data_IF_556171550000
#
_entry.id   IF_556171550000
#
_cell.length_a   1.000
_cell.length_b   1.000
_cell.length_c   1.000
_cell.angle_alpha   90.00
_cell.angle_beta   90.00
_cell.angle_gamma   90.00
#
_symmetry.space_group_name_H-M   'P 1'
#
loop_
_entity.id
_entity.type
_entity.pdbx_description
1 polymer ?
#
# COMPACT_ATOMS: atom_id res chain seq x y z
N UNK A 1 70.44 -9.27 28.84
CA UNK A 1 70.27 -9.89 27.10
C UNK A 1 68.94 -9.39 26.64
N UNK A 2 67.97 -8.92 25.80
CA UNK A 2 66.95 -7.71 26.00
C UNK A 2 65.26 -9.04 26.01
N UNK A 3 64.81 -7.98 26.11
CA UNK A 3 63.20 -8.13 26.75
C UNK A 3 62.68 -9.24 25.22
N UNK A 4 61.98 -9.39 25.52
CA UNK A 4 60.87 -10.46 24.83
C UNK A 4 59.76 -9.62 24.63
N UNK A 5 59.09 -9.33 23.58
CA UNK A 5 58.25 -8.62 22.75
C UNK A 5 57.04 -9.63 22.90
N UNK A 6 55.54 -9.48 23.85
CA UNK A 6 54.87 -9.76 23.49
C UNK A 6 53.43 -9.08 23.11
N UNK A 7 53.46 -9.13 21.64
CA UNK A 7 52.36 -8.52 20.97
C UNK A 7 51.43 -8.73 21.29
N UNK A 8 50.14 -8.75 22.06
CA UNK A 8 48.76 -8.85 22.14
C UNK A 8 48.21 -8.73 20.59
N UNK A 9 47.73 -9.40 19.78
CA UNK A 9 46.61 -9.05 18.88
C UNK A 9 45.44 -9.63 19.21
N UNK A 10 44.91 -8.57 19.79
CA UNK A 10 43.48 -8.28 19.88
C UNK A 10 42.49 -8.65 18.58
N UNK A 11 42.30 -10.41 18.05
CA UNK A 11 41.37 -10.11 17.73
C UNK A 11 40.15 -9.65 17.59
N UNK A 12 39.89 -8.59 16.91
CA UNK A 12 38.23 -8.04 16.74
C UNK A 12 37.24 -8.89 16.25
N UNK A 13 36.75 -10.07 16.88
CA UNK A 13 35.88 -10.66 16.03
C UNK A 13 34.55 -9.85 15.75
N UNK A 14 34.63 -9.38 14.58
CA UNK A 14 33.22 -8.77 14.20
C UNK A 14 32.43 -9.82 14.40
N UNK A 15 31.76 -10.34 15.52
CA UNK A 15 30.72 -10.84 15.09
C UNK A 15 29.13 -9.91 14.27
N UNK A 16 29.11 -9.96 13.16
CA UNK A 16 27.93 -9.54 12.39
C UNK A 16 26.26 -10.33 13.00
N UNK A 17 25.94 -10.09 13.49
CA UNK A 17 24.66 -10.62 14.03
C UNK A 17 24.11 -10.72 12.63
N UNK A 18 23.72 -12.05 12.73
CA UNK A 18 22.87 -12.26 11.15
C UNK A 18 21.74 -11.39 11.36
N UNK A 19 21.03 -10.65 10.42
CA UNK A 19 20.08 -9.76 10.29
C UNK A 19 19.05 -11.32 10.25
N UNK A 20 17.93 -10.77 10.98
CA UNK A 20 16.42 -11.65 11.09
C UNK A 20 15.38 -10.94 10.50
N UNK A 21 15.06 -11.51 9.21
CA UNK A 21 14.26 -10.23 8.44
C UNK A 21 12.83 -11.09 8.69
N UNK A 22 11.44 -10.58 9.31
CA UNK A 22 10.55 -11.41 9.57
C UNK A 22 9.79 -11.92 8.01
N UNK A 23 8.85 -12.79 8.02
CA UNK A 23 8.32 -13.36 6.58
C UNK A 23 6.67 -13.77 7.12
N UNK A 24 5.91 -12.67 6.31
CA UNK A 24 4.71 -13.02 6.34
C UNK A 24 4.39 -13.80 4.95
N UNK A 25 2.83 -14.50 4.46
CA UNK A 25 2.21 -14.53 3.86
C UNK A 25 1.00 -13.90 3.99
N UNK A 26 0.38 -13.34 2.54
CA UNK A 26 -1.09 -12.75 2.63
C UNK A 26 -1.71 -13.86 2.17
N UNK A 27 -3.05 -14.18 2.94
CA UNK A 27 -4.25 -15.14 2.94
C UNK A 27 -4.84 -14.83 1.31
N UNK A 28 -5.16 -15.70 1.12
CA UNK A 28 -6.66 -15.42 -0.27
C UNK A 28 -7.34 -14.90 0.10
N UNK A 29 -7.46 -13.76 -0.85
CA UNK A 29 -8.67 -12.83 -0.88
C UNK A 29 -9.73 -12.72 0.01
N UNK A 30 -10.34 -14.10 -0.59
CA UNK A 30 -11.43 -15.12 -0.91
C UNK A 30 -11.30 -15.79 0.70
N UNK A 31 -10.63 -15.42 1.89
CA UNK A 31 -10.62 -15.98 2.91
C UNK A 31 -11.93 -15.63 4.08
N UNK A 32 -12.67 -14.72 3.88
CA UNK A 32 -13.66 -14.42 3.80
C UNK A 32 -14.95 -14.66 3.05
N UNK A 33 -15.66 -14.95 3.05
CA UNK A 33 -16.77 -14.96 1.44
C UNK A 33 -17.71 -13.75 1.60
N UNK A 34 -17.86 -13.68 0.24
CA UNK A 34 -19.16 -12.64 0.27
C UNK A 34 -20.39 -12.95 0.95
N UNK A 35 -20.76 -13.98 1.84
CA UNK A 35 -21.51 -14.75 3.08
C UNK A 35 -21.18 -13.55 4.23
N UNK A 36 -19.96 -13.41 4.05
CA UNK A 36 -19.37 -12.70 5.58
C UNK A 36 -19.13 -14.09 6.72
N UNK A 37 -18.37 -15.18 5.82
CA UNK A 37 -18.14 -16.66 6.48
C UNK A 37 -16.74 -16.99 6.08
N UNK A 38 -16.10 -17.41 7.27
CA UNK A 38 -14.67 -18.02 7.04
C UNK A 38 -14.89 -19.41 6.04
N UNK A 39 -13.89 -18.76 5.19
CA UNK A 39 -14.10 -19.93 3.71
C UNK A 39 -13.04 -20.86 4.33
N UNK A 40 -13.74 -22.24 3.84
CA UNK A 40 -13.16 -23.49 3.52
C UNK A 40 -12.10 -24.01 5.30
N UNK A 41 -12.69 -23.22 6.38
CA UNK A 41 -11.99 -23.32 7.35
C UNK A 41 -10.69 -24.65 7.60
N UNK A 42 -11.13 -25.78 7.47
CA UNK A 42 -10.77 -27.00 7.69
C UNK A 42 -9.07 -26.81 6.26
N UNK A 43 -9.36 -26.44 5.16
CA UNK A 43 -8.49 -26.37 4.27
C UNK A 43 -7.45 -25.07 4.80
N UNK A 44 -7.40 -24.22 5.47
CA UNK A 44 -7.29 -22.84 6.15
C UNK A 44 -6.61 -22.75 7.42
N UNK A 45 -6.91 -24.11 8.00
CA UNK A 45 -6.36 -24.34 9.04
C UNK A 45 -5.26 -25.34 8.76
N UNK A 46 -5.12 -25.98 7.85
CA UNK A 46 -4.09 -27.22 7.26
C UNK A 46 -3.08 -26.26 6.24
N UNK A 47 -3.22 -25.73 6.04
CA UNK A 47 -2.37 -24.48 5.13
C UNK A 47 -1.48 -23.34 6.15
N UNK A 48 -2.17 -22.46 7.00
CA UNK A 48 -1.91 -22.55 8.53
C UNK A 48 -0.86 -23.04 9.05
N UNK A 49 -0.80 -24.02 9.37
CA UNK A 49 -0.21 -25.52 9.89
C UNK A 49 1.17 -25.53 9.01
N UNK A 50 0.96 -25.64 8.01
CA UNK A 50 1.83 -25.88 7.09
C UNK A 50 3.03 -24.70 7.01
N UNK A 51 2.35 -23.20 6.58
CA UNK A 51 3.18 -22.06 6.79
C UNK A 51 3.97 -22.13 7.75
N UNK A 52 3.26 -22.35 9.55
CA UNK A 52 4.38 -22.57 10.21
C UNK A 52 5.23 -23.72 10.28
N UNK A 53 5.16 -24.60 10.18
CA UNK A 53 6.15 -25.74 9.92
C UNK A 53 7.68 -25.16 8.66
N UNK A 54 6.88 -24.25 7.74
CA UNK A 54 7.76 -23.68 6.85
C UNK A 54 8.92 -22.83 7.42
N UNK A 55 8.28 -22.43 8.75
CA UNK A 55 9.16 -21.18 9.52
C UNK A 55 8.63 -19.96 9.51
N UNK A 56 7.28 -19.44 8.72
CA UNK A 56 6.76 -18.22 8.22
C UNK A 56 6.30 -18.08 9.99
N UNK A 57 6.67 -16.37 10.23
CA UNK A 57 6.29 -15.16 10.86
C UNK A 57 4.82 -15.61 11.61
N UNK A 58 4.09 -15.40 10.19
CA UNK A 58 2.69 -15.14 10.58
C UNK A 58 2.19 -15.10 8.73
N UNK A 59 1.01 -14.36 9.06
CA UNK A 59 0.13 -14.07 7.60
C UNK A 59 -0.23 -12.77 7.77
N UNK A 60 -0.79 -12.36 6.35
CA UNK A 60 -1.53 -10.70 6.48
C UNK A 60 -2.90 -11.06 5.92
N UNK A 61 -3.72 -10.72 6.09
CA UNK A 61 -4.88 -10.86 5.92
C UNK A 61 -5.75 -9.36 5.76
N UNK A 62 -6.48 -8.71 4.57
CA UNK A 62 -7.98 -7.70 4.74
C UNK A 62 -8.95 -8.40 5.63
N UNK A 63 -8.94 -7.28 6.17
CA UNK A 63 -10.22 -6.42 7.18
C UNK A 63 -10.75 -6.46 5.62
N UNK A 64 -11.84 -6.80 5.46
CA UNK A 64 -13.02 -5.97 4.32
C UNK A 64 -13.78 -5.18 5.04
N UNK A 65 -13.71 -3.92 4.52
CA UNK A 65 -14.68 -2.90 5.27
C UNK A 65 -16.35 -3.50 4.85
N UNK A 66 -16.85 -3.55 3.30
CA UNK A 66 -17.96 -4.18 2.38
C UNK A 66 -18.36 -5.24 3.76
N UNK A 67 -17.67 -6.20 4.12
CA UNK A 67 -17.96 -7.89 4.74
C UNK A 67 -18.27 -7.21 5.81
N UNK A 68 -17.66 -6.34 6.89
CA UNK A 68 -17.62 -6.37 8.54
C UNK A 68 -18.83 -5.42 8.34
N UNK A 69 -18.65 -4.26 7.76
CA UNK A 69 -19.52 -3.04 8.01
C UNK A 69 -20.90 -3.67 6.59
N UNK A 70 -21.60 -4.46 6.40
CA UNK A 70 -22.38 -5.16 5.21
C UNK A 70 -23.66 -4.41 5.18
N UNK A 71 -24.41 -4.29 6.15
CA UNK A 71 -25.88 -3.84 6.10
C UNK A 71 -26.08 -2.80 6.66
N UNK A 72 -25.30 -2.38 7.16
CA UNK A 72 -25.94 -0.75 7.91
C UNK A 72 -24.75 -0.35 8.39
N UNK A 73 -24.51 1.20 8.85
CA UNK A 73 -23.60 2.06 9.12
C UNK A 73 -23.78 1.72 10.99
N UNK A 74 -22.72 1.39 11.18
CA UNK A 74 -21.65 1.11 12.59
C UNK A 74 -22.12 -0.79 13.07
N UNK A 75 -23.13 -0.93 12.11
CA UNK A 75 -23.05 -2.26 12.58
C UNK A 75 -22.24 -3.63 12.09
N UNK A 76 -21.33 -4.09 13.18
CA UNK A 76 -20.16 -4.62 12.79
C UNK A 76 -19.92 -5.98 12.88
N UNK A 77 -19.96 -7.01 11.88
CA UNK A 77 -19.64 -8.29 12.27
C UNK A 77 -17.89 -8.97 12.00
N UNK A 78 -17.52 -9.05 13.07
CA UNK A 78 -16.45 -9.55 13.02
C UNK A 78 -15.87 -10.88 13.20
N UNK A 79 -17.00 -12.08 13.50
CA UNK A 79 -17.34 -13.08 13.61
C UNK A 79 -15.98 -14.40 12.82
N UNK A 80 -16.04 -13.71 11.56
CA UNK A 80 -15.12 -14.63 10.60
C UNK A 80 -13.57 -14.30 11.23
N UNK A 81 -13.41 -13.40 11.36
CA UNK A 81 -12.07 -12.52 11.20
C UNK A 81 -11.49 -13.10 13.02
N UNK A 82 -12.41 -13.11 13.28
CA UNK A 82 -12.20 -14.08 15.17
C UNK A 82 -11.95 -15.14 14.72
N UNK A 83 -12.89 -15.81 14.21
CA UNK A 83 -12.29 -17.73 14.06
C UNK A 83 -10.84 -17.37 13.44
N UNK A 84 -10.73 -16.94 12.18
CA UNK A 84 -9.16 -16.54 11.97
C UNK A 84 -8.02 -16.73 13.11
N UNK A 85 -8.31 -15.62 13.45
CA UNK A 85 -7.03 -14.96 14.80
C UNK A 85 -7.21 -16.05 15.84
N UNK A 86 -8.18 -16.64 16.42
CA UNK A 86 -7.94 -18.06 17.05
C UNK A 86 -7.25 -19.54 16.47
N UNK A 87 -7.25 -19.04 15.04
CA UNK A 87 -6.66 -20.33 14.41
C UNK A 87 -5.24 -20.12 14.67
N UNK A 88 -4.65 -18.61 14.17
CA UNK A 88 -3.14 -18.53 14.04
C UNK A 88 -3.04 -18.13 15.29
N UNK A 89 -3.63 -17.57 16.43
CA UNK A 89 -3.45 -17.47 18.48
C UNK A 89 -3.01 -19.14 18.29
N UNK A 90 -3.31 -20.24 17.98
CA UNK A 90 -3.46 -21.95 18.72
C UNK A 90 -2.05 -22.42 17.60
N UNK A 91 -1.93 -22.15 16.50
CA UNK A 91 -1.06 -22.58 15.79
C UNK A 91 0.14 -21.50 16.41
N UNK A 92 0.31 -20.57 16.74
CA UNK A 92 1.44 -19.92 17.41
C UNK A 92 2.07 -19.16 15.85
N UNK A 93 0.99 -18.40 14.73
CA UNK A 93 1.48 -17.23 14.27
C UNK A 93 1.04 -16.19 14.12
N UNK A 94 1.80 -15.08 13.71
CA UNK A 94 1.47 -13.67 14.23
C UNK A 94 0.19 -13.55 13.01
N UNK A 95 -0.20 -12.34 13.00
CA UNK A 95 -0.56 -11.36 11.75
C UNK A 95 -0.85 -9.83 11.60
N UNK A 96 -0.88 -9.76 10.22
CA UNK A 96 -1.02 -8.51 9.94
C UNK A 96 -2.33 -8.28 9.65
N UNK A 97 -3.02 -7.49 9.93
CA UNK A 97 -4.59 -6.85 9.62
C UNK A 97 -4.51 -6.03 8.66
N UNK A 98 -5.22 -5.83 7.16
CA UNK A 98 -5.20 -4.72 6.52
C UNK A 98 -6.79 -4.12 6.90
N UNK A 99 -6.60 -2.83 7.27
CA UNK A 99 -8.43 -2.30 7.23
C UNK A 99 -8.52 -1.68 6.35
N UNK A 100 -9.45 -2.74 5.16
CA UNK A 100 -9.47 -2.64 3.43
C UNK A 100 -10.96 -1.90 3.70
N UNK A 101 -10.64 -0.63 3.62
CA UNK A 101 -11.53 0.47 2.55
C UNK A 101 -11.82 0.60 1.29
N UNK A 102 -11.58 -0.43 0.91
CA UNK A 102 -11.21 0.01 -0.76
C UNK A 102 -12.18 -1.61 -0.99
N UNK A 103 -12.54 -1.84 -2.53
CA UNK A 103 -13.01 -2.88 -3.00
C UNK A 103 -12.07 -3.91 -3.37
N UNK A 104 -12.32 -5.06 -2.87
CA UNK A 104 -11.78 -6.06 -4.23
C UNK A 104 -12.28 -6.66 -5.72
N UNK A 105 -11.50 -6.61 -6.62
CA UNK A 105 -12.07 -7.24 -7.87
C UNK A 105 -11.27 -6.66 -8.97
N UNK A 106 -10.78 -5.00 -8.77
CA UNK A 106 -10.25 -4.14 -9.90
C UNK A 106 -8.94 -4.41 -9.85
N UNK A 107 -7.78 -4.74 -9.53
CA UNK A 107 -6.56 -4.84 -9.80
C UNK A 107 -5.82 -5.91 -10.31
N UNK A 108 -4.63 -5.60 -10.46
CA UNK A 108 -4.22 -6.98 -10.96
C UNK A 108 -4.18 -7.99 -10.04
N UNK A 109 -4.37 -9.42 -10.46
CA UNK A 109 -4.31 -10.64 -9.92
C UNK A 109 -5.82 -11.02 -8.74
N UNK A 110 -6.16 -9.50 -9.16
CA UNK A 110 -7.53 -9.93 -7.86
C UNK A 110 -8.77 -10.77 -8.32
N UNK A 111 -8.70 -12.33 -7.35
CA UNK A 111 -9.88 -13.33 -8.22
C UNK A 111 -10.94 -13.37 -7.12
N UNK A 112 -11.38 -12.00 -6.83
CA UNK A 112 -12.71 -12.16 -5.78
C UNK A 112 -13.23 -10.61 -6.24
N UNK A 113 -14.03 -10.72 -5.70
CA UNK A 113 -15.03 -9.17 -6.00
C UNK A 113 -15.87 -8.84 -4.53
N UNK A 114 -15.55 -8.28 -3.82
CA UNK A 114 -16.20 -7.68 -2.39
C UNK A 114 -16.04 -6.20 -2.41
N UNK A 115 -17.56 -5.70 -2.42
CA UNK A 115 -17.89 -4.60 -2.86
C UNK A 115 -17.67 -4.00 -1.56
N UNK A 116 -17.45 -2.37 -1.37
CA UNK A 116 -17.60 -1.12 -0.21
C UNK A 116 -19.18 -1.85 0.32
N UNK A 117 -19.46 -1.20 1.66
CA UNK A 117 -20.93 -1.57 2.32
C UNK A 117 -22.15 -1.11 1.30
N UNK A 118 -23.03 -2.14 1.17
CA UNK A 118 -24.32 -1.45 0.79
C UNK A 118 -24.71 -0.29 1.19
N UNK A 119 -24.69 0.17 2.39
CA UNK A 119 -25.27 1.48 2.68
C UNK A 119 -24.56 2.80 1.98
N UNK A 120 -23.35 2.07 1.46
CA UNK A 120 -23.37 2.88 0.56
C UNK A 120 -23.43 4.20 -0.57
N UNK A 121 -23.82 4.94 -0.86
CA UNK A 121 -24.87 4.90 -1.78
C UNK A 121 -23.68 5.30 -3.20
N UNK A 122 -24.14 4.96 -4.25
CA UNK A 122 -23.41 5.17 -5.57
C UNK A 122 -24.13 6.82 -6.06
N UNK A 123 -23.22 7.64 -5.58
CA UNK A 123 -23.42 9.01 -5.91
C UNK A 123 -22.04 9.16 -6.17
N UNK A 124 -21.94 9.45 -7.89
CA UNK A 124 -20.76 9.61 -8.32
C UNK A 124 -19.70 10.90 -7.83
N UNK A 125 -20.02 11.61 -7.29
CA UNK A 125 -19.52 12.81 -6.23
C UNK A 125 -18.62 12.37 -5.12
N UNK A 126 -19.04 10.92 -4.61
CA UNK A 126 -18.58 10.26 -3.98
C UNK A 126 -17.23 9.72 -4.19
N UNK A 127 -16.81 10.01 -4.93
CA UNK A 127 -15.78 8.54 -5.58
C UNK A 127 -14.98 9.41 -6.92
N UNK A 128 -13.53 9.23 -6.65
CA UNK A 128 -12.78 9.65 -7.83
C UNK A 128 -13.12 9.86 -9.12
N UNK A 129 -13.14 10.39 -10.05
CA UNK A 129 -13.57 10.86 -10.98
C UNK A 129 -12.24 10.99 -12.24
N UNK A 130 -12.10 10.54 -13.62
CA UNK A 130 -11.25 10.99 -14.45
C UNK A 130 -11.46 12.36 -15.26
N UNK A 131 -11.16 12.49 -16.20
CA UNK A 131 -11.46 14.12 -16.99
C UNK A 131 -12.59 13.78 -17.98
N UNK A 132 -12.60 12.44 -17.85
CA UNK A 132 -14.41 12.18 -19.12
C UNK A 132 -15.43 12.32 -17.91
N UNK A 133 -15.52 12.00 -16.75
CA UNK A 133 -16.78 12.30 -15.87
C UNK A 133 -17.00 10.46 -15.60
N UNK A 134 -16.10 9.54 -16.07
CA UNK A 134 -16.14 8.04 -14.98
C UNK A 134 -15.80 8.12 -14.11
N UNK A 135 -16.08 7.82 -12.82
CA UNK A 135 -16.62 7.64 -11.23
C UNK A 135 -15.97 6.24 -10.93
N UNK A 136 -14.87 5.92 -10.73
CA UNK A 136 -14.03 5.01 -9.83
C UNK A 136 -14.76 4.41 -8.65
N UNK A 137 -15.70 3.31 -8.31
CA UNK A 137 -16.37 2.98 -7.22
C UNK A 137 -15.45 2.09 -6.35
N UNK A 138 -14.39 1.79 -6.61
CA UNK A 138 -12.88 0.81 -5.27
C UNK A 138 -13.03 1.83 -4.48
N UNK A 139 -12.58 3.14 -3.85
CA UNK A 139 -12.51 3.86 -3.06
C UNK A 139 -13.21 5.29 -3.13
N UNK A 140 -13.75 6.06 -1.88
CA UNK A 140 -14.59 7.10 -1.67
C UNK A 140 -13.23 8.15 -1.75
N UNK A 141 -13.05 9.24 -2.87
CA UNK A 141 -12.57 10.21 -3.15
C UNK A 141 -11.85 11.20 -1.95
N UNK A 142 -10.94 11.45 -1.85
CA UNK A 142 -10.06 12.49 -0.72
C UNK A 142 -11.28 13.58 -0.83
N UNK A 143 -11.61 13.85 -1.78
CA UNK A 143 -12.20 15.23 -1.66
C UNK A 143 -13.51 15.21 -0.88
N UNK A 144 -13.65 13.67 -0.14
CA UNK A 144 -15.19 14.02 0.75
C UNK A 144 -14.48 13.44 2.19
N UNK A 145 -13.06 13.34 2.65
CA UNK A 145 -12.78 13.06 3.89
C UNK A 145 -13.21 13.95 4.53
N UNK A 146 -13.27 15.00 4.22
CA UNK A 146 -14.06 15.62 5.59
C UNK A 146 -15.49 16.44 5.60
N UNK A 147 -16.05 15.64 4.34
CA UNK A 147 -17.53 15.91 4.49
C UNK A 147 -18.58 15.23 4.80
N UNK A 148 -19.62 15.91 5.63
CA UNK A 148 -20.41 15.29 6.45
C UNK A 148 -21.47 14.78 5.78
N UNK A 149 -21.74 13.98 4.88
CA UNK A 149 -22.09 13.37 3.97
C UNK A 149 -22.70 11.65 4.17
N UNK A 150 -22.42 11.28 5.18
CA UNK A 150 -22.39 9.51 5.32
C UNK A 150 -23.15 9.37 6.49
N UNK A 151 -24.36 8.76 6.16
CA UNK A 151 -25.33 8.04 7.05
C UNK A 151 -24.12 7.68 9.10
N UNK A 152 -25.10 8.20 10.01
CA UNK A 152 -24.85 7.30 11.45
C UNK A 152 -26.57 6.62 11.55
N UNK A 153 -25.81 5.61 12.15
CA UNK A 153 -26.88 4.59 13.09
C UNK A 153 -28.13 5.29 13.40
N UNK A 154 -28.91 6.27 14.00
CA UNK A 154 -29.78 6.87 13.67
C UNK A 154 -30.15 8.10 12.70
N UNK A 155 -29.53 8.46 11.84
CA UNK A 155 -29.09 9.01 10.44
C UNK A 155 -29.26 10.59 10.96
N UNK A 156 -29.34 11.02 12.53
CA UNK A 156 -29.29 12.70 13.36
C UNK A 156 -28.35 13.22 12.79
N UNK A 157 -26.74 12.81 12.37
CA UNK A 157 -25.74 13.07 12.48
C UNK A 157 -25.04 12.72 11.22
N UNK A 158 -24.63 13.29 10.53
CA UNK A 158 -23.63 12.44 9.15
C UNK A 158 -22.49 12.81 9.40
N UNK A 159 -21.55 11.27 8.88
CA UNK A 159 -20.38 11.22 9.28
C UNK A 159 -19.61 11.99 7.91
N UNK A 160 -18.30 12.09 8.27
CA UNK A 160 -16.91 11.84 7.23
C UNK A 160 -16.52 11.16 7.06
N UNK A 161 -15.99 10.72 5.79
CA UNK A 161 -15.16 9.44 5.51
C UNK A 161 -14.37 8.97 6.23
N UNK A 162 -13.52 9.97 6.77
CA UNK A 162 -12.29 9.77 8.02
C UNK A 162 -13.02 9.08 9.00
N UNK A 163 -14.49 9.80 9.80
CA UNK A 163 -14.67 9.46 10.83
C UNK A 163 -15.59 8.21 10.23
N UNK A 164 -16.10 7.56 9.17
CA UNK A 164 -16.32 6.62 9.27
C UNK A 164 -15.28 5.04 9.74
N UNK A 165 -14.42 5.46 9.15
CA UNK A 165 -12.42 4.73 9.05
C UNK A 165 -12.70 4.98 10.08
N UNK A 166 -12.15 5.46 11.23
CA UNK A 166 -11.67 5.89 12.83
C UNK A 166 -12.77 5.30 13.54
N UNK A 167 -13.93 4.98 13.12
CA UNK A 167 -15.01 3.97 14.09
C UNK A 167 -14.82 2.47 13.57
N UNK A 168 -14.40 2.36 12.54
CA UNK A 168 -14.31 0.76 12.29
C UNK A 168 -13.40 0.37 12.67
N UNK A 169 -12.16 1.27 12.61
CA UNK A 169 -11.01 1.04 13.70
C UNK A 169 -10.78 0.78 15.30
N UNK A 170 -12.34 2.03 15.51
CA UNK A 170 -12.29 1.38 17.17
C UNK A 170 -12.94 0.71 17.25
N UNK A 171 -13.94 0.14 16.68
CA UNK A 171 -14.79 -1.33 16.62
C UNK A 171 -13.72 -2.65 16.61
N UNK A 172 -12.90 -2.58 15.88
CA UNK A 172 -11.93 -3.36 15.47
C UNK A 172 -11.00 -3.58 17.05
N UNK A 173 -10.53 -2.34 17.64
CA UNK A 173 -9.88 -2.17 18.75
C UNK A 173 -10.44 -2.86 20.19
N UNK A 174 -12.30 -2.82 19.95
CA UNK A 174 -12.89 -3.29 20.91
C UNK A 174 -12.85 -4.75 20.65
N UNK A 175 -13.40 -5.54 19.35
CA UNK A 175 -13.28 -6.56 19.44
C UNK A 175 -12.02 -7.50 19.34
N UNK A 176 -10.73 -6.68 19.47
CA UNK A 176 -9.35 -7.61 19.01
C UNK A 176 -8.67 -6.91 20.06
N UNK A 177 -9.14 -6.46 21.50
CA UNK A 177 -8.48 -5.66 22.60
C UNK A 177 -7.21 -6.81 22.93
N UNK A 178 -7.65 -7.79 23.38
CA UNK A 178 -6.54 -8.84 24.17
C UNK A 178 -5.92 -9.65 22.95
N UNK A 179 -6.05 -9.88 21.88
CA UNK A 179 -4.96 -10.02 20.59
C UNK A 179 -4.39 -9.09 19.89
N UNK A 180 -4.20 -7.32 20.27
CA UNK A 180 -3.83 -6.57 19.67
C UNK A 180 -1.98 -6.40 20.45
N UNK A 181 -0.93 -6.15 19.92
CA UNK A 181 -0.08 -5.79 20.44
C UNK A 181 1.16 -6.48 20.00
N UNK A 182 2.76 -6.15 20.00
CA UNK A 182 4.01 -6.66 19.27
C UNK A 182 4.19 -7.82 20.14
N UNK A 183 3.32 -8.29 21.27
CA UNK A 183 3.86 -9.39 21.77
C UNK A 183 2.71 -10.25 21.31
N UNK A 184 1.39 -10.01 20.93
CA UNK A 184 0.24 -10.82 21.12
C UNK A 184 0.05 -11.32 19.63
N UNK A 185 -1.28 -11.99 19.36
CA UNK A 185 -1.41 -12.41 17.94
C UNK A 185 -1.43 -11.19 16.71
N UNK A 186 -2.08 -10.35 16.46
CA UNK A 186 -1.84 -8.85 15.83
C UNK A 186 -0.63 -8.03 15.61
N UNK A 187 0.17 -7.87 15.29
CA UNK A 187 1.43 -7.53 15.34
C UNK A 187 1.58 -5.99 14.52
N UNK A 188 0.81 -5.85 13.50
CA UNK A 188 1.10 -4.55 12.88
C UNK A 188 -0.47 -4.56 12.12
N UNK A 189 -1.28 -3.17 12.04
CA UNK A 189 -2.09 -2.78 11.21
C UNK A 189 -1.85 -2.17 10.41
N UNK A 190 -2.04 -2.40 9.34
CA UNK A 190 -1.73 -1.59 7.67
C UNK A 190 -2.89 -0.97 7.60
N UNK A 191 -3.19 0.32 7.39
CA UNK A 191 -4.21 1.49 7.34
C UNK A 191 -4.64 1.53 6.00
N UNK A 192 -5.95 1.02 4.82
CA UNK A 192 -5.76 1.48 3.69
C UNK A 192 -5.90 2.80 3.03
N UNK A 193 -5.50 3.26 2.36
CA UNK A 193 -6.02 5.19 1.88
C UNK A 193 -5.91 5.19 1.14
N UNK A 194 -6.61 3.96 -0.15
CA UNK A 194 -7.03 4.30 -1.35
C UNK A 194 -7.34 3.11 -2.13
N UNK A 195 -7.36 2.73 -3.75
CA UNK A 195 -7.45 1.74 -4.19
C UNK A 195 -6.39 0.60 -3.62
N UNK A 196 -6.99 -1.07 -3.63
CA UNK A 196 -6.04 -1.79 -3.02
C UNK A 196 -5.52 -1.45 -2.32
N UNK A 197 -5.98 -0.64 -0.88
CA UNK A 197 -5.40 -0.38 0.25
C UNK A 197 -4.03 0.70 0.08
N UNK A 198 -3.92 0.94 -1.21
CA UNK A 198 -2.61 1.81 -1.57
C UNK A 198 -2.94 3.29 -1.48
N UNK A 199 -2.07 4.16 -1.32
CA UNK A 199 -2.06 5.91 -1.13
C UNK A 199 -1.38 6.44 -2.08
N UNK A 200 -2.90 6.09 -3.26
CA UNK A 200 -2.47 6.85 -4.53
C UNK A 200 -4.00 6.89 -5.01
N UNK A 201 -4.10 7.93 -6.13
CA UNK A 201 -5.17 7.80 -7.18
C UNK A 201 -5.24 6.29 -8.25
N UNK A 202 -6.27 6.52 -8.29
CA UNK A 202 -7.18 5.34 -9.18
C UNK A 202 -6.27 5.04 -10.62
N UNK A 203 -5.27 5.82 -10.96
CA UNK A 203 -4.87 6.11 -12.12
C UNK A 203 -4.53 4.97 -13.26
N UNK A 204 -4.43 3.59 -13.18
CA UNK A 204 -4.49 2.94 -13.86
C UNK A 204 -5.60 1.82 -13.89
N UNK A 205 -6.79 1.72 -13.97
CA UNK A 205 -7.66 0.93 -13.60
C UNK A 205 -7.34 -0.21 -15.42
N UNK A 206 -7.57 -1.83 -14.31
CA UNK A 206 -7.49 -2.59 -15.56
C UNK A 206 -8.92 -3.15 -16.00
N UNK A 207 -9.91 -2.87 -14.79
CA UNK A 207 -11.49 -3.03 -15.35
C UNK A 207 -12.05 -2.28 -16.80
N UNK A 208 -12.30 -3.77 -17.56
CA UNK A 208 -12.92 -3.30 -18.56
C UNK A 208 -11.97 -2.59 -20.15
N UNK A 209 -10.20 -3.05 -19.37
CA UNK A 209 -9.40 -2.76 -20.39
C UNK A 209 -9.12 -1.19 -20.74
N UNK A 210 -9.69 -0.65 -19.98
CA UNK A 210 -9.02 0.92 -19.83
C UNK A 210 -8.13 1.21 -19.54
N UNK A 211 -7.01 0.57 -18.51
CA UNK A 211 -5.83 0.85 -18.73
C UNK A 211 -5.18 -0.27 -19.17
N UNK A 212 -4.07 -0.36 -20.12
CA UNK A 212 -2.63 -1.55 -19.98
C UNK A 212 -1.62 -1.21 -19.74
N UNK A 213 -0.82 -2.36 -18.90
CA UNK A 213 0.87 -1.39 -19.06
C UNK A 213 1.46 -1.38 -20.48
N UNK A 214 2.87 -0.67 -20.58
CA UNK A 214 2.64 0.32 -19.89
C UNK A 214 2.28 1.73 -19.64
N UNK A 215 0.63 2.10 -20.08
CA UNK A 215 -0.06 3.65 -20.21
C UNK A 215 0.34 4.84 -18.84
N UNK A 216 0.35 5.34 -19.10
CA UNK A 216 0.96 6.78 -17.99
C UNK A 216 -0.03 6.91 -17.11
N UNK A 217 -1.23 6.25 -17.26
CA UNK A 217 -2.53 6.66 -16.64
C UNK A 217 -3.09 7.93 -17.38
N UNK A 218 -4.09 7.86 -15.93
CA UNK A 218 -4.75 9.73 -15.78
C UNK A 218 -5.31 10.20 -14.65
N UNK A 219 -4.87 11.65 -14.44
CA UNK A 219 -5.58 12.21 -13.41
C UNK A 219 -6.94 11.93 -12.68
N UNK A 220 -7.19 12.15 -11.45
CA UNK A 220 -8.22 11.77 -10.84
C UNK A 220 -9.06 12.25 -9.98
N UNK A 221 -9.03 13.62 -10.19
CA UNK A 221 -9.40 14.83 -9.60
C UNK A 221 -10.19 15.42 -10.21
N UNK A 222 -11.00 14.84 -10.52
CA UNK A 222 -12.42 15.54 -11.48
C UNK A 222 -13.75 15.51 -10.93
N UNK A 223 -13.63 14.76 -9.63
CA UNK A 223 -15.17 14.96 -8.65
C UNK A 223 -15.43 15.79 -8.02
N UNK A 224 -16.54 16.22 -8.17
CA UNK A 224 -17.04 17.81 -7.96
C UNK A 224 -16.48 18.79 -6.64
N UNK A 225 -15.76 17.99 -5.22
CA UNK A 225 -15.19 18.31 -4.06
C UNK A 225 -13.89 18.72 -4.33
N UNK A 226 -12.87 17.69 -5.25
CA UNK A 226 -11.53 17.70 -5.77
C UNK A 226 -11.56 19.04 -6.55
N UNK A 227 -12.15 19.71 -7.68
CA UNK A 227 -12.56 20.60 -8.21
C UNK A 227 -12.90 21.80 -7.60
N UNK A 228 -13.88 21.54 -6.41
CA UNK A 228 -13.75 23.04 -5.92
C UNK A 228 -12.31 23.00 -4.78
N UNK A 229 -11.70 22.03 -4.26
CA UNK A 229 -10.31 22.02 -4.13
C UNK A 229 -9.19 22.68 -4.71
N UNK A 230 -9.41 22.17 -6.16
CA UNK A 230 -8.51 23.10 -6.60
C UNK A 230 -8.92 24.08 -7.37
N UNK A 231 -9.79 24.61 -7.41
CA UNK A 231 -10.19 26.28 -7.52
C UNK A 231 -9.82 26.78 -6.70
N UNK A 232 -10.08 26.43 -5.05
CA UNK A 232 -9.70 27.44 -3.77
C UNK A 232 -8.48 27.28 -3.59
N UNK A 233 -7.70 26.45 -3.74
CA UNK A 233 -6.11 26.70 -3.99
C UNK A 233 -5.43 27.09 -5.10
N UNK A 234 -5.88 27.43 -6.08
CA UNK A 234 -5.61 28.54 -7.77
C UNK A 234 -6.11 29.73 -7.52
N UNK A 235 -7.19 30.27 -6.63
CA UNK A 235 -7.36 31.24 -6.41
C UNK A 235 -6.42 31.92 -5.36
N UNK A 236 -6.27 31.14 -4.08
CA UNK A 236 -5.59 31.50 -3.34
C UNK A 236 -3.50 31.68 -3.41
N UNK A 237 -3.83 31.36 -4.50
CA UNK A 237 -2.15 31.23 -5.58
C UNK A 237 -2.12 32.58 -6.32
N UNK A 238 -3.45 33.47 -6.37
CA UNK A 238 -3.46 34.52 -7.30
C UNK A 238 -3.83 33.91 -8.86
N UNK A 239 -4.04 32.86 -9.48
CA UNK A 239 -3.83 32.52 -10.45
C UNK A 239 -5.10 31.48 -10.93
N UNK A 240 -6.77 32.52 -10.83
CA UNK A 240 -7.50 31.43 -10.62
C UNK A 240 -7.95 30.51 -11.79
N UNK A 241 -6.91 31.04 -13.40
CA UNK A 241 -7.02 30.11 -14.42
C UNK A 241 -6.47 28.75 -14.37
N UNK A 242 -5.64 28.49 -13.32
CA UNK A 242 -5.37 26.96 -13.04
C UNK A 242 -6.00 26.36 -12.28
N UNK A 243 -7.52 27.25 -11.75
CA UNK A 243 -8.37 26.06 -10.91
C UNK A 243 -9.29 25.78 -12.07
N UNK A 244 -9.25 25.73 -13.46
CA UNK A 244 -10.20 24.82 -14.61
C UNK A 244 -10.30 23.27 -14.34
N UNK A 245 -9.01 22.71 -13.76
CA UNK A 245 -9.46 21.63 -13.61
C UNK A 245 -7.77 20.86 -14.25
N UNK A 246 -7.64 19.77 -14.14
CA UNK A 246 -6.35 18.68 -14.44
C UNK A 246 -6.13 19.38 -16.07
N UNK A 247 -4.93 18.92 -16.16
CA UNK A 247 -4.21 19.15 -17.57
C UNK A 247 -4.81 18.27 -18.52
N UNK A 248 -4.88 19.50 -19.75
CA UNK A 248 -5.77 19.14 -20.43
C UNK A 248 -4.84 17.98 -21.58
N UNK A 249 -3.72 18.14 -21.53
CA UNK A 249 -2.37 17.80 -22.46
C UNK A 249 -2.04 16.44 -21.87
N UNK A 250 -2.09 16.02 -20.89
CA UNK A 250 -1.66 15.06 -20.52
C UNK A 250 -2.42 13.15 -21.28
N UNK A 251 -2.65 13.53 -22.31
CA UNK A 251 -2.77 12.24 -22.57
C UNK A 251 -4.40 11.42 -22.16
N UNK A 252 -4.15 10.09 -22.29
CA UNK A 252 -4.93 9.02 -21.94
C UNK A 252 -4.37 7.94 -20.79
N UNK A 253 -5.24 6.84 -20.18
CA UNK A 253 -4.98 5.75 -19.93
C UNK A 253 -3.76 5.18 -20.53
N UNK A 254 -4.12 4.77 -21.91
CA UNK A 254 -3.46 3.62 -22.91
C UNK A 254 -2.08 4.42 -23.68
N UNK A 255 -2.02 5.95 -23.47
CA UNK A 255 -0.67 6.41 -23.89
C UNK A 255 0.90 6.09 -22.95
N UNK A 256 1.00 5.44 -23.83
CA UNK A 256 1.95 4.45 -23.60
C UNK A 256 3.91 5.07 -23.71
N UNK A 257 3.64 6.44 -23.95
CA UNK A 257 4.92 6.99 -24.66
C UNK A 257 4.87 8.67 -24.10
N UNK A 258 5.14 9.15 -23.00
CA UNK A 258 5.00 9.99 -22.53
C UNK A 258 5.90 11.62 -23.24
N UNK A 259 6.72 11.10 -24.03
CA UNK A 259 7.55 11.96 -25.15
C UNK A 259 6.25 12.22 -26.24
N UNK A 260 5.64 12.01 -26.32
CA UNK A 260 3.91 11.96 -27.12
C UNK A 260 3.25 13.39 -26.78
N UNK A 261 3.54 13.56 -25.09
CA UNK A 261 2.21 13.81 -24.74
C UNK A 261 3.03 15.45 -24.36
N UNK A 262 2.54 16.42 -24.48
CA UNK A 262 2.53 17.77 -24.00
C UNK A 262 2.95 18.14 -22.56
N UNK A 263 1.93 17.59 -21.93
CA UNK A 263 2.07 18.11 -20.18
C UNK A 263 3.12 17.19 -20.24
N UNK A 264 3.48 16.00 -20.39
CA UNK A 264 4.93 14.96 -19.70
C UNK A 264 6.28 15.45 -20.89
N UNK A 265 5.81 16.30 -21.10
CA UNK A 265 7.30 16.59 -22.37
C UNK A 265 7.20 18.26 -22.91
N UNK A 266 6.97 18.38 -23.87
CA UNK A 266 7.31 20.02 -24.46
C UNK A 266 6.27 20.78 -24.41
N UNK A 267 5.65 20.96 -23.68
CA UNK A 267 4.10 21.84 -23.84
C UNK A 267 4.28 23.06 -22.66
N UNK A 268 3.67 23.94 -23.49
CA UNK A 268 3.95 25.82 -22.66
C UNK A 268 3.33 25.35 -21.03
N UNK A 269 2.35 24.80 -20.94
CA UNK A 269 1.85 23.90 -19.94
C UNK A 269 2.49 23.12 -19.47
N UNK A 270 3.35 22.11 -19.44
CA UNK A 270 4.07 21.00 -18.98
C UNK A 270 4.59 20.53 -17.89
N UNK A 271 4.77 19.74 -17.17
CA UNK A 271 5.15 19.52 -16.03
C UNK A 271 6.14 20.44 -14.83
N UNK A 272 6.71 20.75 -16.07
CA UNK A 272 7.99 21.95 -15.34
C UNK A 272 7.47 23.57 -15.37
N UNK A 273 6.70 24.29 -16.03
CA UNK A 273 5.98 24.89 -15.98
C UNK A 273 5.27 25.45 -14.86
N UNK A 274 5.07 27.01 -14.64
CA UNK A 274 4.22 27.08 -13.46
C UNK A 274 2.90 26.63 -12.92
N UNK A 275 2.31 26.41 -14.37
CA UNK A 275 0.85 25.73 -14.12
C UNK A 275 1.03 24.09 -13.84
N UNK A 276 2.00 23.75 -14.38
CA UNK A 276 2.60 22.01 -13.99
C UNK A 276 3.13 21.64 -12.80
N UNK A 277 3.67 22.66 -12.03
CA UNK A 277 4.11 22.40 -10.93
C UNK A 277 3.03 22.61 -9.87
N UNK A 278 1.98 23.88 -10.15
CA UNK A 278 1.61 24.51 -8.89
C UNK A 278 0.29 23.27 -8.98
N UNK A 279 -0.06 22.73 -10.31
CA UNK A 279 -1.18 21.44 -10.30
C UNK A 279 -0.60 20.09 -10.03
N UNK A 280 0.65 20.00 -10.11
CA UNK A 280 1.59 18.15 -9.43
C UNK A 280 1.55 18.68 -7.63
N UNK A 281 1.94 19.77 -7.57
CA UNK A 281 2.47 20.06 -5.60
C UNK A 281 1.26 20.33 -5.56
N UNK A 282 -0.13 20.40 -5.78
CA UNK A 282 -1.45 20.32 -5.93
C UNK A 282 -2.11 19.16 -5.39
N UNK A 283 -2.22 18.53 -6.81
CA UNK A 283 -2.34 16.77 -6.51
C UNK A 283 -1.62 15.99 -5.46
N UNK A 284 -0.18 16.41 -5.42
CA UNK A 284 -0.22 14.97 -4.65
C UNK A 284 -0.29 15.79 -3.14
N UNK A 285 -0.17 16.68 -2.87
CA UNK A 285 -0.29 17.15 -1.34
C UNK A 285 -2.06 17.17 -0.64
N UNK A 286 -2.68 16.69 -1.57
CA UNK A 286 -3.84 16.60 -1.34
C UNK A 286 -3.82 15.20 -0.87
N UNK A 287 -3.58 14.25 -1.64
CA UNK A 287 -3.02 12.73 -1.20
C UNK A 287 -2.26 12.62 0.29
N UNK A 288 -1.13 13.35 0.21
CA UNK A 288 0.09 13.14 1.58
C UNK A 288 -1.23 13.75 2.58
N UNK A 289 -2.21 14.67 2.66
CA UNK A 289 -2.84 14.89 3.65
C UNK A 289 -4.25 14.24 3.88
N UNK A 290 -4.50 13.44 2.63
CA UNK A 290 -5.71 12.31 2.96
C UNK A 290 -4.91 11.01 3.87
N UNK A 291 -3.80 10.76 3.98
CA UNK A 291 -2.82 10.10 4.70
C UNK A 291 -2.62 10.60 5.97
N UNK A 292 -2.26 12.00 6.39
CA UNK A 292 -2.12 12.46 7.86
C UNK A 292 -3.30 12.53 8.11
N UNK A 293 -4.68 12.77 7.38
CA UNK A 293 -5.60 12.92 8.73
C UNK A 293 -6.02 11.29 9.02
N UNK A 294 -6.11 10.30 8.01
CA UNK A 294 -6.82 8.99 8.70
C UNK A 294 -5.45 8.60 9.08
N UNK A 295 -4.06 8.44 8.76
CA UNK A 295 -2.99 8.00 9.67
C UNK A 295 -3.11 8.85 10.85
N UNK A 296 -3.14 9.84 11.44
CA UNK A 296 -3.18 10.36 12.72
C UNK A 296 -4.61 10.34 13.50
N UNK A 297 -5.91 9.62 13.20
CA UNK A 297 -6.65 9.21 13.49
C UNK A 297 -6.66 7.69 13.71
N UNK A 298 -5.63 7.14 13.18
CA UNK A 298 -5.13 5.42 13.19
C UNK A 298 -5.10 5.57 14.57
N UNK A 299 -3.69 6.14 14.57
CA UNK A 299 -2.69 6.53 15.70
C UNK A 299 -3.46 7.23 17.07
N UNK A 300 -4.17 7.86 17.27
CA UNK A 300 -5.18 8.01 18.23
C UNK A 300 -6.10 6.88 18.98
N UNK A 301 -6.81 5.79 17.82
CA UNK A 301 -7.27 4.96 18.04
C UNK A 301 -6.67 3.38 18.40
N UNK A 302 -5.48 3.45 18.25
CA UNK A 302 -4.31 2.23 18.59
C UNK A 302 -3.53 2.64 19.77
N UNK A 303 -3.52 4.27 20.24
CA UNK A 303 -2.97 4.73 21.48
C UNK A 303 -3.17 3.77 22.59
N UNK A 304 -1.65 2.97 23.13
CA UNK A 304 -2.04 2.21 24.40
C UNK A 304 -2.26 0.78 24.27
N UNK A 305 -2.16 0.39 22.88
CA UNK A 305 -1.89 -1.22 22.44
C UNK A 305 -1.06 -2.16 22.17
N UNK A 306 0.19 -1.04 21.40
CA UNK A 306 1.62 -1.32 21.46
C UNK A 306 1.52 -2.60 19.98
N UNK A 307 0.51 -1.84 19.64
CA UNK A 307 0.79 -2.48 17.73
C UNK A 307 1.35 -1.40 16.99
N UNK A 308 1.65 -2.05 15.49
CA UNK A 308 2.42 -1.48 14.77
C UNK A 308 1.64 -1.01 13.50
N UNK A 309 1.71 0.45 13.07
CA UNK A 309 0.61 1.08 12.41
C UNK A 309 1.57 1.24 11.33
N UNK A 310 1.18 0.84 9.99
CA UNK A 310 1.47 0.32 8.32
C UNK A 310 0.79 1.58 7.19
N UNK A 311 1.17 2.21 6.33
CA UNK A 311 0.53 2.17 5.36
C UNK A 311 1.09 1.65 4.03
N UNK A 312 0.83 1.38 2.80
CA UNK A 312 1.26 0.83 1.88
C UNK A 312 0.78 1.94 0.99
N UNK A 313 2.16 1.91 0.04
CA UNK A 313 2.63 2.35 -1.11
C UNK A 313 3.06 2.08 -2.43
N UNK A 314 2.15 2.17 -3.73
CA UNK A 314 2.22 1.47 -4.84
C UNK A 314 3.41 1.69 -5.58
N UNK A 315 3.83 0.40 -6.07
CA UNK A 315 5.26 0.56 -6.92
C UNK A 315 4.82 1.04 -8.57
N UNK A 316 5.04 1.79 -8.67
CA UNK A 316 4.39 2.85 -10.10
C UNK A 316 5.72 2.65 -10.62
N UNK A 317 6.78 1.55 -11.32
CA UNK A 317 7.98 1.16 -12.11
C UNK A 317 8.01 1.65 -13.25
N UNK A 318 6.65 1.79 -14.13
CA UNK A 318 7.06 1.98 -15.79
C UNK A 318 6.67 4.09 -15.85
N UNK A 319 7.83 4.20 -16.78
CA UNK A 319 8.61 5.73 -17.27
C UNK A 319 9.48 6.26 -15.99
N UNK A 320 9.93 4.94 -14.67
CA UNK A 320 10.44 5.80 -13.92
C UNK A 320 12.03 6.62 -14.13
N UNK A 321 12.35 6.03 -15.50
CA UNK A 321 13.34 6.58 -16.07
C UNK A 321 13.32 7.46 -16.96
N UNK A 322 11.75 8.07 -17.12
CA UNK A 322 11.61 9.50 -17.87
C UNK A 322 11.90 10.38 -17.23
N UNK A 323 12.54 11.60 -17.66
CA UNK A 323 12.36 13.22 -16.74
C UNK A 323 11.38 13.29 -15.99
N UNK A 324 10.10 13.04 -16.72
CA UNK A 324 8.67 13.44 -16.25
C UNK A 324 7.79 12.29 -15.36
N UNK A 325 8.35 11.00 -15.14
CA UNK A 325 7.88 9.95 -14.38
C UNK A 325 6.55 9.84 -14.61
N UNK A 326 5.53 10.05 -15.54
CA UNK A 326 4.34 10.28 -16.21
C UNK A 326 3.56 9.60 -15.15
N UNK A 327 3.54 8.57 -15.07
CA UNK A 327 2.48 7.06 -14.31
C UNK A 327 2.38 7.54 -12.45
N UNK A 328 4.18 8.03 -12.05
CA UNK A 328 4.07 8.34 -10.87
C UNK A 328 3.57 9.40 -10.31
N UNK A 329 3.14 10.52 -11.56
CA UNK A 329 2.75 12.02 -11.45
C UNK A 329 0.78 11.53 -11.64
N UNK A 330 0.67 10.87 -12.10
CA UNK A 330 -0.91 10.45 -12.68
C UNK A 330 -1.32 9.58 -11.49
N UNK A 331 -0.70 8.88 -10.36
CA UNK A 331 -0.69 8.03 -9.35
C UNK A 331 -1.24 9.23 -8.15
N UNK A 332 -0.25 10.16 -8.02
CA UNK A 332 -0.04 11.12 -6.72
C UNK A 332 1.43 11.45 -6.50
N UNK A 333 2.48 10.93 -6.97
CA UNK A 333 3.50 10.68 -6.84
C UNK A 333 4.16 11.61 -7.39
N UNK A 334 4.55 13.17 -6.95
CA UNK A 334 5.28 13.96 -7.54
C UNK A 334 6.67 14.14 -7.47
N UNK A 335 7.19 12.43 -8.02
CA UNK A 335 8.43 11.97 -8.30
C UNK A 335 9.25 12.34 -9.59
N UNK A 336 10.49 12.87 -9.61
CA UNK A 336 10.49 13.31 -11.16
C UNK A 336 12.30 13.15 -10.86
N UNK A 337 13.31 13.63 -12.14
CA UNK A 337 14.62 13.18 -11.99
C UNK A 337 14.63 14.65 -10.95
N UNK A 338 14.16 15.88 -11.02
CA UNK A 338 14.43 16.73 -9.78
C UNK A 338 13.88 16.79 -8.46
N UNK A 339 13.02 16.05 -8.47
CA UNK A 339 11.94 15.87 -6.96
C UNK A 339 12.36 14.38 -6.26
N UNK A 340 12.61 14.39 -5.40
CA UNK A 340 12.16 12.99 -4.50
C UNK A 340 10.91 12.92 -4.13
N UNK A 341 9.56 12.72 -4.57
CA UNK A 341 8.31 12.77 -4.06
C UNK A 341 7.92 11.92 -2.71
N UNK A 342 9.26 10.50 -2.46
CA UNK A 342 8.58 9.59 -1.59
C UNK A 342 9.43 10.14 -0.45
N UNK A 343 10.40 11.31 -0.11
CA UNK A 343 10.34 12.08 1.04
C UNK A 343 9.81 12.29 1.47
N UNK A 344 8.84 13.25 1.15
CA UNK A 344 7.85 14.03 1.30
C UNK A 344 6.46 12.93 2.33
N UNK A 345 6.26 11.90 1.31
CA UNK A 345 5.54 10.76 2.11
C UNK A 345 6.09 10.01 3.05
N UNK A 346 7.62 10.21 3.17
CA UNK A 346 8.13 9.55 4.40
C UNK A 346 8.37 10.65 5.64
N UNK A 347 8.14 11.96 5.10
CA UNK A 347 7.79 12.66 6.40
C UNK A 347 7.03 13.03 7.12
N UNK A 348 5.41 12.64 6.02
CA UNK A 348 4.34 12.26 6.72
C UNK A 348 4.05 11.05 7.48
N UNK A 349 4.84 10.24 7.17
CA UNK A 349 4.73 9.01 7.94
C UNK A 349 5.23 8.82 8.93
N UNK A 350 6.63 9.52 9.17
CA UNK A 350 7.24 9.52 10.33
C UNK A 350 6.54 10.54 11.09
N UNK A 351 6.11 11.63 10.71
CA UNK A 351 5.04 12.86 11.89
C UNK A 351 3.95 11.60 12.27
N UNK A 352 3.47 10.68 11.76
CA UNK A 352 1.96 9.57 12.26
C UNK A 352 2.96 8.52 12.99
N UNK A 353 3.98 8.29 12.96
CA UNK A 353 4.98 6.95 13.61
C UNK A 353 4.39 5.85 12.75
N UNK A 354 4.12 5.87 11.34
CA UNK A 354 3.54 4.85 10.52
C UNK A 354 5.17 4.37 9.62
N UNK A 355 4.77 2.88 9.42
CA UNK A 355 5.97 1.68 8.78
C UNK A 355 5.47 2.35 7.52
N UNK A 356 6.74 2.48 6.35
CA UNK A 356 6.47 2.49 5.26
C UNK A 356 6.62 0.92 4.64
N UNK A 357 5.49 0.28 4.01
CA UNK A 357 5.26 -0.42 3.20
C UNK A 357 5.16 -0.77 1.79
N UNK A 358 5.87 -1.17 0.97
CA UNK A 358 6.54 -0.91 0.11
C UNK A 358 6.11 -2.02 -1.13
N UNK A 359 6.21 -2.16 -2.64
CA UNK A 359 6.16 -3.39 -3.07
C UNK A 359 7.45 -4.07 -3.92
N UNK A 360 6.94 -4.58 -5.35
CA UNK A 360 8.18 -4.92 -6.09
C UNK A 360 9.33 -5.50 -5.90
N UNK A 361 9.37 -5.91 -4.74
CA UNK A 361 11.10 -5.94 -4.07
C UNK A 361 11.29 -7.51 -5.20
N UNK A 362 10.65 -8.33 -5.88
CA UNK A 362 10.70 -9.18 -6.32
C UNK A 362 11.04 -8.93 -8.25
N UNK A 363 11.59 -7.53 -8.38
CA UNK A 363 11.10 -7.38 -10.00
C UNK A 363 12.63 -6.97 -9.92
N UNK A 364 12.90 -7.34 -11.32
CA UNK A 364 14.36 -6.91 -11.98
C UNK A 364 14.34 -5.92 -13.24
N UNK A 365 14.86 -5.34 -13.64
CA UNK A 365 14.71 -4.18 -14.52
C UNK A 365 15.07 -4.69 -16.28
N UNK A 366 16.02 -5.61 -15.91
CA UNK A 366 16.17 -6.58 -16.66
C UNK A 366 14.75 -7.07 -17.95
N UNK A 367 14.19 -7.55 -16.49
CA UNK A 367 12.87 -7.68 -17.87
C UNK A 367 11.77 -7.02 -17.64
N UNK A 368 12.08 -5.73 -17.56
CA UNK A 368 10.82 -4.91 -18.17
C UNK A 368 11.44 -4.36 -19.55
N UNK A 369 10.44 -4.52 -20.54
CA UNK A 369 10.55 -4.16 -22.09
C UNK A 369 9.74 -2.81 -22.21
N UNK A 370 10.14 -1.79 -23.32
CA UNK A 370 9.57 -1.03 -23.83
C UNK A 370 8.65 0.25 -22.80
N UNK A 371 9.15 0.25 -21.74
CA UNK A 371 8.14 0.62 -20.55
C UNK A 371 8.93 2.05 -19.72
N UNK A 372 10.44 2.28 -19.83
CA UNK A 372 11.16 2.65 -19.22
C UNK A 372 11.14 2.80 -17.81
N UNK A 373 10.80 1.72 -17.57
CA UNK A 373 10.85 0.80 -15.89
C UNK A 373 11.89 1.25 -15.16
N UNK A 374 12.26 1.27 -14.20
CA UNK A 374 13.43 0.87 -13.33
C UNK A 374 12.32 0.47 -11.59
N UNK A 375 12.15 -0.49 -11.66
CA UNK A 375 11.49 -1.42 -10.24
C UNK A 375 12.75 -1.35 -8.93
N UNK A 376 13.83 -1.67 -9.77
CA UNK A 376 15.40 -1.82 -8.40
C UNK A 376 15.28 -0.44 -7.85
N UNK A 377 15.14 0.67 -8.97
CA UNK A 377 16.08 1.82 -8.39
C UNK A 377 14.83 2.23 -7.81
N UNK A 378 14.07 2.26 -8.32
CA UNK A 378 12.49 2.69 -7.08
C UNK A 378 12.11 1.80 -6.05
N UNK A 379 12.61 0.74 -5.89
CA UNK A 379 12.59 -0.04 -4.19
C UNK A 379 13.79 0.52 -3.61
N UNK A 380 14.77 0.85 -3.91
CA UNK A 380 16.09 1.96 -3.61
C UNK A 380 15.82 3.25 -3.12
N UNK A 381 15.29 3.82 -3.73
CA UNK A 381 14.87 5.27 -3.79
C UNK A 381 13.63 5.26 -2.27
N UNK A 382 12.70 4.49 -2.59
CA UNK A 382 11.61 4.27 -1.68
C UNK A 382 12.33 3.99 -0.26
N UNK A 383 12.88 2.93 -0.16
CA UNK A 383 13.52 2.40 0.64
C UNK A 383 14.70 3.93 1.56
N UNK A 384 15.28 4.22 0.58
CA UNK A 384 16.42 5.10 0.93
C UNK A 384 15.38 6.38 1.87
N UNK A 385 14.86 6.79 1.88
CA UNK A 385 13.66 7.87 1.82
C UNK A 385 13.10 7.14 3.33
N UNK A 386 12.74 6.09 3.47
CA UNK A 386 12.01 5.63 4.56
C UNK A 386 13.46 6.10 5.70
N UNK A 387 14.44 5.40 5.20
CA UNK A 387 15.71 5.22 6.39
C UNK A 387 15.95 6.27 7.13
N UNK A 388 16.31 7.79 5.61
CA UNK A 388 16.62 8.25 6.10
C UNK A 388 15.55 9.58 7.20
N UNK A 389 14.29 9.44 6.72
CA UNK A 389 13.22 9.47 7.99
C UNK A 389 13.57 9.53 9.48
N UNK A 390 14.21 7.97 9.47
CA UNK A 390 13.86 6.94 10.37
C UNK A 390 12.96 6.56 11.07
N UNK A 391 12.16 5.97 9.45
CA UNK A 391 11.17 5.55 9.66
C UNK A 391 11.32 3.72 9.35
N UNK A 392 10.53 2.74 9.70
CA UNK A 392 10.73 1.09 9.27
C UNK A 392 10.37 1.30 8.24
N UNK A 393 10.81 0.24 7.19
CA UNK A 393 10.98 -0.15 5.54
C UNK A 393 10.26 -1.99 5.72
N UNK A 394 8.94 -1.93 5.11
CA UNK A 394 8.74 -3.48 5.01
C UNK A 394 8.19 -3.54 3.47
N UNK A 395 8.48 -4.64 2.68
CA UNK A 395 8.37 -5.30 1.45
C UNK A 395 7.71 -6.83 0.93
N UNK A 396 6.54 -6.14 -0.44
CA UNK A 396 6.08 -7.16 -0.56
C UNK A 396 6.66 -7.52 -2.33
N UNK A 397 6.19 -8.71 -2.76
CA UNK A 397 6.75 -8.88 -4.19
C UNK A 397 4.76 -8.47 -4.76
N UNK A 398 4.94 -7.99 -5.93
CA UNK A 398 3.68 -7.28 -7.15
C UNK A 398 3.24 -8.40 -7.36
N UNK A 399 4.16 -9.15 -7.67
CA UNK A 399 3.44 -10.80 -9.22
C UNK A 399 3.61 -11.83 -8.27
N UNK A 400 2.86 -12.77 -8.79
CA UNK A 400 2.95 -14.46 -8.10
C UNK A 400 4.32 -14.93 -8.86
N UNK A 401 5.31 -15.59 -7.80
CA UNK A 401 6.45 -16.05 -7.72
C UNK A 401 7.04 -16.94 -7.26
N UNK A 402 6.02 -18.07 -7.40
CA UNK A 402 6.28 -19.39 -6.70
C UNK A 402 7.37 -20.33 -7.16
N UNK A 403 7.69 -20.31 -8.46
CA UNK A 403 8.38 -21.11 -9.18
C UNK A 403 9.94 -20.39 -9.56
N UNK A 404 9.78 -19.52 -9.08
CA UNK A 404 11.09 -18.13 -9.72
C UNK A 404 12.33 -17.85 -8.89
N UNK A 405 13.18 -18.62 -8.77
CA UNK A 405 14.41 -18.47 -7.88
C UNK A 405 14.81 -17.22 -8.14
N UNK A 406 14.59 -16.61 -9.30
CA UNK A 406 15.59 -15.01 -8.92
C UNK A 406 14.69 -14.00 -8.47
N UNK A 407 13.53 -14.59 -8.45
CA UNK A 407 12.79 -13.16 -7.92
C UNK A 407 13.02 -13.85 -6.14
N UNK A 408 12.92 -14.73 -5.84
CA UNK A 408 13.32 -14.74 -4.29
C UNK A 408 14.71 -14.62 -3.81
N UNK A 409 15.93 -14.50 -4.87
CA UNK A 409 17.22 -13.88 -4.83
C UNK A 409 17.47 -12.84 -4.40
N UNK A 410 16.07 -11.98 -5.55
CA UNK A 410 16.15 -10.55 -6.14
C UNK A 410 15.21 -9.93 -4.48
N UNK A 411 14.31 -10.52 -3.76
CA UNK A 411 14.13 -9.89 -2.56
C UNK A 411 14.90 -10.53 -1.62
N UNK A 412 15.75 -11.25 -1.64
CA UNK A 412 17.15 -11.33 -0.49
C UNK A 412 17.77 -10.41 -0.57
N UNK A 413 18.74 -9.93 -1.78
CA UNK A 413 18.53 -9.09 -1.88
C UNK A 413 18.66 -7.60 -1.80
N UNK A 414 17.79 -6.92 -2.03
CA UNK A 414 16.53 -5.45 -1.35
C UNK A 414 16.51 -5.41 -0.07
N UNK A 415 16.47 -6.88 0.41
CA UNK A 415 16.26 -6.79 1.71
C UNK A 415 17.11 -6.22 3.09
N UNK A 416 18.42 -6.59 2.50
CA UNK A 416 19.57 -6.31 2.93
C UNK A 416 20.66 -5.70 2.26
N UNK A 417 20.47 -4.44 2.52
CA UNK A 417 21.64 -3.21 1.98
C UNK A 417 22.59 -2.59 2.71
N UNK A 418 23.68 -2.29 2.35
CA UNK A 418 24.75 -1.73 3.37
C UNK A 418 24.49 -1.74 4.57
N UNK A 419 24.59 -3.42 4.92
CA UNK A 419 24.60 -3.42 6.52
C UNK A 419 23.49 -3.17 7.44
N UNK A 420 22.14 -2.65 6.15
CA UNK A 420 20.64 -2.44 7.20
C UNK A 420 20.01 -3.60 6.50
N UNK A 421 18.85 -4.21 7.07
CA UNK A 421 17.89 -4.68 7.06
C UNK A 421 16.53 -4.35 6.37
N UNK A 422 15.25 -4.86 6.14
CA UNK A 422 13.96 -3.92 6.16
C UNK A 422 13.89 -4.86 7.47
N UNK A 423 12.02 -4.23 8.16
CA UNK A 423 11.89 -5.11 8.99
C UNK A 423 10.88 -5.73 8.86
N UNK A 424 10.67 -6.03 7.82
CA UNK A 424 9.24 -7.35 7.13
C UNK A 424 9.42 -7.50 5.64
N UNK A 425 9.29 -8.86 5.70
CA UNK A 425 8.46 -8.95 4.06
C UNK A 425 7.38 -10.21 4.32
N UNK A 426 6.47 -9.49 3.02
CA UNK A 426 4.82 -10.27 2.81
C UNK A 426 4.68 -10.68 1.98
N UNK A 427 4.62 -11.85 1.43
CA UNK A 427 4.72 -12.86 0.48
C UNK A 427 3.15 -12.96 -0.39
N UNK A 428 3.12 -12.67 -1.43
CA UNK A 428 2.08 -12.28 -2.57
C UNK A 428 1.79 -13.41 -3.18
N UNK A 429 1.07 -15.03 -3.27
CA UNK A 429 0.17 -14.74 -2.10
C UNK A 429 0.11 -16.39 -1.53
N UNK A 430 -1.08 -17.15 -0.83
CA UNK A 430 -0.89 -17.90 -0.01
C UNK A 430 -1.79 -18.77 -0.77
N UNK A 431 -1.66 -20.10 -1.67
CA UNK A 431 -2.88 -20.63 -2.83
C UNK A 431 -2.13 -22.20 -2.69
N UNK A 432 -3.30 -22.73 -3.25
CA UNK A 432 -2.73 -24.09 -3.23
C UNK A 432 -1.29 -24.92 -4.26
N UNK A 433 -0.70 -23.63 -5.08
CA UNK A 433 0.52 -23.57 -5.73
C UNK A 433 1.52 -23.64 -5.06
N UNK A 434 1.63 -22.72 -3.82
CA UNK A 434 2.62 -22.55 -2.96
C UNK A 434 3.05 -23.94 -2.68
N UNK A 435 2.42 -24.69 -2.14
CA UNK A 435 2.55 -25.97 -1.64
C UNK A 435 2.75 -26.92 -2.88
N UNK A 436 2.93 -27.38 -4.32
CA UNK A 436 2.91 -27.81 -5.31
C UNK A 436 4.02 -27.93 -5.51
N UNK A 437 4.60 -29.19 -5.54
CA UNK A 437 5.92 -29.72 -6.75
C UNK A 437 7.32 -28.91 -5.36
N UNK A 438 8.19 -28.46 -6.57
CA UNK A 438 9.86 -27.61 -5.69
C UNK A 438 8.78 -26.32 -4.91
N UNK A 439 7.95 -25.67 -5.78
CA UNK A 439 7.21 -24.27 -5.07
C UNK A 439 7.27 -24.54 -3.48
N UNK A 440 7.39 -25.04 -2.58
CA UNK A 440 7.39 -25.43 -1.20
C UNK A 440 8.59 -25.18 -0.82
N UNK A 441 9.17 -26.01 -1.47
CA UNK A 441 10.73 -26.19 -0.73
C UNK A 441 11.75 -25.12 -1.20
N UNK A 442 11.45 -24.26 -2.17
CA UNK A 442 12.19 -22.80 -2.36
C UNK A 442 11.85 -22.01 -1.82
N UNK A 443 10.07 -21.75 -1.15
CA UNK A 443 9.52 -20.92 -0.27
C UNK A 443 10.13 -21.34 0.92
N UNK A 444 10.43 -22.57 1.64
CA UNK A 444 11.12 -22.47 2.70
C UNK A 444 12.28 -22.39 2.75
N UNK A 445 13.26 -22.46 1.98
CA UNK A 445 14.78 -22.13 1.68
C UNK A 445 14.69 -20.48 1.69
N UNK A 446 13.85 -20.15 1.22
CA UNK A 446 13.45 -18.60 0.94
C UNK A 446 13.39 -17.72 2.47
N UNK A 447 12.26 -18.09 3.32
CA UNK A 447 12.32 -17.87 4.47
C UNK A 447 13.31 -18.34 5.40
N UNK A 448 14.09 -19.45 5.18
CA UNK A 448 15.29 -19.78 6.18
C UNK A 448 16.44 -18.47 5.87
N UNK A 449 16.48 -18.66 4.43
CA UNK A 449 17.32 -17.32 4.55
C UNK A 449 17.27 -16.07 4.81
N UNK A 450 15.76 -15.52 4.78
CA UNK A 450 15.44 -14.08 5.04
C UNK A 450 15.63 -13.65 6.43
N UNK A 451 15.76 -15.28 7.43
CA UNK A 451 16.00 -15.13 9.02
C UNK A 451 18.00 -15.45 9.45
N UNK A 452 18.63 -15.45 8.26
CA UNK A 452 19.56 -15.39 8.49
C UNK A 452 20.83 -15.16 7.17
N UNK A 453 20.29 -13.83 7.24
CA UNK A 453 21.04 -12.51 6.31
C UNK A 453 22.49 -12.00 6.93
#
# INVERSE_FOLDING_TARGET
MNTATITIFTLLMVYTMAAYIPVFVMMPLSTVDNQGRLNNREQIEGWLWQLKNGGTDGIMVDVWWGLVEREAPMSYDWTPYRQLTDICKKIGLKMQVVMAFHKCGTNVGDECFIELPKWIERNPDYFYTDKSGYADHEYLSLGVDEERLFPSKDNSVKRTAVDMYADFMKAFTVAFEQDLGEKNTIVTVEVGLGPAGEMRYPSYQLQDGKWSFPGVGEFQCYDKYMLQKLGAAAHKANKPEFGHGGPSNAGNYKDSNPYNLPFFNEGSDNWKSEYGRFFLTWYTNELIQHGDRILSRSQQVFKGFNVKIAAKISGIHWWYFTPSHAAELTAGYYNTWEHNGYLDIAEMFKKNDVEFQFTCLEMLDRDQHDSGSGPQELVGQTRSAAWEKGIKYSGENALPMYYNQGAYDQIIAQSYVNGRAIDGFTFLRLSGDLFNGNAWSMFCNFVYRMHNL
#
